data_IF_320863529795
#
_entry.id   IF_320863529795
#
_cell.length_a   1.000
_cell.length_b   1.000
_cell.length_c   1.000
_cell.angle_alpha   90.00
_cell.angle_beta   90.00
_cell.angle_gamma   90.00
#
_symmetry.space_group_name_H-M   'P 1'
#
loop_
_entity.id
_entity.type
_entity.pdbx_description
1 polymer ?
#
# COMPACT_ATOMS: atom_id res chain seq x y z
N UNK A 1 36.83 -15.10 -22.74
CA UNK A 1 36.44 -15.61 -21.12
C UNK A 1 35.51 -15.32 -20.70
N UNK A 2 34.38 -16.05 -20.56
CA UNK A 2 33.32 -16.26 -20.17
C UNK A 2 33.32 -16.04 -18.32
N UNK A 3 32.69 -15.33 -17.48
CA UNK A 3 31.50 -15.99 -16.55
C UNK A 3 31.43 -14.48 -15.51
N UNK A 4 30.34 -14.03 -15.38
CA UNK A 4 29.91 -13.98 -14.04
C UNK A 4 28.20 -13.21 -14.40
N UNK A 5 27.14 -14.15 -15.41
CA UNK A 5 25.78 -14.06 -14.84
C UNK A 5 25.08 -14.34 -13.96
N UNK A 6 25.34 -14.15 -12.95
CA UNK A 6 24.34 -14.00 -11.80
C UNK A 6 22.81 -13.72 -11.55
N UNK A 7 22.38 -14.43 -12.29
CA UNK A 7 20.75 -13.94 -12.35
C UNK A 7 20.26 -13.48 -11.11
N UNK A 8 19.59 -12.54 -11.19
CA UNK A 8 18.22 -12.06 -10.08
C UNK A 8 17.09 -12.86 -10.64
N UNK A 9 16.79 -14.20 -10.01
CA UNK A 9 16.20 -15.29 -9.59
C UNK A 9 14.61 -14.12 -9.50
N UNK A 10 14.00 -15.26 -10.36
CA UNK A 10 11.96 -14.22 -10.53
C UNK A 10 11.51 -13.91 -9.39
N UNK A 11 10.85 -13.16 -8.60
CA UNK A 11 9.69 -13.05 -8.33
C UNK A 11 8.62 -12.00 -9.07
N UNK A 12 9.38 -11.05 -9.33
CA UNK A 12 8.53 -9.42 -9.83
C UNK A 12 8.01 -9.94 -10.82
N UNK A 13 7.11 -10.71 -11.36
CA UNK A 13 7.05 -10.66 -12.58
C UNK A 13 5.20 -10.59 -12.87
N UNK A 14 4.51 -10.10 -11.84
CA UNK A 14 2.83 -9.96 -12.40
C UNK A 14 2.48 -8.68 -12.10
N UNK A 15 3.49 -7.67 -11.81
CA UNK A 15 3.41 -6.21 -12.28
C UNK A 15 3.68 -6.01 -13.45
N UNK A 16 2.88 -5.95 -14.73
CA UNK A 16 3.40 -5.82 -15.63
C UNK A 16 3.89 -4.45 -15.75
N UNK A 17 4.99 -4.14 -16.81
CA UNK A 17 5.48 -3.18 -17.36
C UNK A 17 5.11 -1.83 -17.31
N UNK A 18 3.85 -1.65 -17.72
CA UNK A 18 3.06 -0.84 -17.68
C UNK A 18 2.57 -0.25 -16.05
N UNK A 19 2.02 -1.25 -15.46
CA UNK A 19 1.85 -1.11 -13.85
C UNK A 19 2.96 -0.43 -13.26
N UNK A 20 4.04 -1.16 -13.32
CA UNK A 20 5.30 -0.49 -12.66
C UNK A 20 5.31 1.39 -13.48
N UNK A 21 5.20 1.32 -14.87
CA UNK A 21 5.24 2.67 -15.35
C UNK A 21 4.56 3.67 -14.58
N UNK A 22 3.24 3.05 -14.15
CA UNK A 22 2.09 4.21 -13.60
C UNK A 22 2.42 4.40 -12.10
N UNK A 23 2.86 3.54 -11.69
CA UNK A 23 3.06 3.73 -10.04
C UNK A 23 4.38 4.27 -9.84
N UNK A 24 5.15 4.16 -10.58
CA UNK A 24 6.64 4.82 -10.53
C UNK A 24 6.66 6.66 -11.19
N UNK A 25 5.35 6.90 -12.13
CA UNK A 25 4.92 8.27 -12.49
C UNK A 25 4.01 9.21 -11.86
N UNK A 26 3.20 8.53 -11.62
CA UNK A 26 1.36 9.09 -11.03
C UNK A 26 1.67 8.88 -9.11
N UNK A 27 2.04 7.68 -8.84
CA UNK A 27 2.01 7.07 -7.93
C UNK A 27 0.56 7.31 -7.11
N UNK A 28 -0.20 6.78 -7.60
CA UNK A 28 -1.59 6.16 -7.05
C UNK A 28 -0.82 5.75 -5.56
N UNK A 29 -2.21 5.62 -4.72
CA UNK A 29 -2.68 5.02 -4.02
C UNK A 29 -3.06 3.67 -4.16
N UNK A 30 -2.49 2.74 -3.54
CA UNK A 30 -1.88 1.28 -3.81
C UNK A 30 -2.78 0.45 -2.46
N UNK A 31 -4.12 -0.15 -3.14
CA UNK A 31 -4.54 -0.80 -2.15
C UNK A 31 -3.98 -2.41 -2.72
N UNK A 32 -3.11 -3.55 -1.55
CA UNK A 32 -3.17 -4.95 -1.79
C UNK A 32 -3.83 -5.94 -0.89
N UNK A 33 -4.39 -6.55 -1.58
CA UNK A 33 -4.59 -8.03 -0.74
C UNK A 33 -3.61 -9.22 -1.07
N UNK A 34 -3.35 -9.58 0.23
CA UNK A 34 -2.04 -10.54 0.23
C UNK A 34 -2.92 -11.77 1.06
N UNK A 35 -3.08 -12.36 0.42
CA UNK A 35 -4.08 -13.43 2.03
C UNK A 35 -2.33 -14.36 1.89
N UNK A 36 -2.43 -14.71 3.32
CA UNK A 36 -1.74 -15.88 3.59
C UNK A 36 -0.09 -15.39 3.76
N UNK A 37 0.00 -14.09 3.26
CA UNK A 37 1.50 -13.27 3.19
C UNK A 37 1.71 -11.98 4.36
N UNK A 38 3.04 -12.58 4.56
CA UNK A 38 3.18 -11.30 6.08
C UNK A 38 3.67 -10.04 4.92
N UNK A 39 2.79 -8.96 5.49
CA UNK A 39 2.55 -7.93 5.38
C UNK A 39 4.33 -7.21 4.38
N UNK A 40 5.19 -7.18 5.28
CA UNK A 40 6.58 -7.21 5.18
C UNK A 40 6.85 -7.55 4.20
N UNK A 41 6.92 -8.60 3.26
CA UNK A 41 7.58 -9.02 2.09
C UNK A 41 6.94 -8.11 1.15
N UNK A 42 5.17 -8.35 1.24
CA UNK A 42 4.92 -7.57 0.15
C UNK A 42 5.40 -6.06 0.08
N UNK A 43 5.44 -5.02 1.62
CA UNK A 43 5.99 -4.21 1.33
C UNK A 43 7.51 -3.90 0.84
N UNK A 44 8.43 -5.13 1.33
CA UNK A 44 9.75 -5.16 0.69
C UNK A 44 9.46 -5.21 -1.20
N UNK A 45 9.05 -6.15 -1.89
CA UNK A 45 8.56 -6.31 -2.62
C UNK A 45 8.27 -4.61 -3.77
N UNK A 46 7.24 -3.87 -3.33
CA UNK A 46 6.39 -2.62 -3.84
C UNK A 46 7.54 -1.66 -3.50
N UNK A 47 8.48 -1.57 -2.30
CA UNK A 47 9.69 -0.75 -1.91
C UNK A 47 10.28 0.40 -2.99
N UNK A 48 10.53 -0.50 -4.32
CA UNK A 48 11.11 -0.25 -5.46
C UNK A 48 10.51 0.95 -6.30
N UNK A 49 8.76 1.36 -5.84
CA UNK A 49 8.20 2.22 -6.86
C UNK A 49 7.34 3.20 -6.01
N UNK A 50 7.26 3.09 -4.64
CA UNK A 50 7.30 4.05 -3.60
C UNK A 50 8.03 5.35 -4.00
N UNK A 51 7.38 6.06 -2.98
CA UNK A 51 8.18 7.57 -3.31
C UNK A 51 8.95 7.58 -2.12
N UNK A 52 10.20 7.78 -1.74
CA UNK A 52 10.84 8.33 -0.44
C UNK A 52 10.19 9.57 0.07
N UNK A 53 10.29 9.75 1.39
CA UNK A 53 10.84 8.79 2.73
C UNK A 53 9.33 7.90 2.53
N UNK A 54 9.58 6.98 3.10
CA UNK A 54 8.87 6.10 3.25
C UNK A 54 8.50 5.69 5.21
N UNK A 55 7.13 5.74 5.46
CA UNK A 55 6.56 6.15 6.55
C UNK A 55 5.94 5.08 6.93
N UNK A 56 6.09 4.17 7.88
CA UNK A 56 5.32 3.36 8.29
C UNK A 56 3.86 3.76 9.63
N UNK A 57 2.48 3.97 9.31
CA UNK A 57 1.60 3.92 10.20
C UNK A 57 1.63 3.23 10.98
N UNK A 58 1.94 3.39 12.67
CA UNK A 58 1.48 2.76 13.81
C UNK A 58 0.22 3.40 14.42
N UNK A 59 -0.96 2.81 14.58
CA UNK A 59 -1.67 3.07 14.96
C UNK A 59 -1.30 3.04 16.53
N UNK A 60 -0.89 2.05 17.11
CA UNK A 60 -0.63 1.58 18.55
C UNK A 60 0.04 3.20 18.84
N UNK A 61 1.20 3.87 18.17
CA UNK A 61 2.49 4.40 18.61
C UNK A 61 1.51 6.33 18.76
N UNK A 62 0.54 6.52 18.14
CA UNK A 62 -0.24 7.40 18.28
C UNK A 62 0.53 8.41 17.26
N UNK A 63 0.90 7.78 16.41
CA UNK A 63 1.96 8.74 15.32
C UNK A 63 1.48 9.86 15.11
N UNK A 64 2.20 11.22 15.10
CA UNK A 64 1.53 12.34 14.47
C UNK A 64 1.28 11.69 12.71
N UNK A 65 0.02 12.53 12.27
CA UNK A 65 0.23 12.58 10.93
C UNK A 65 1.10 13.22 10.52
N UNK A 66 1.74 13.14 8.98
CA UNK A 66 3.16 13.87 8.86
C UNK A 66 2.29 15.03 8.27
N UNK A 67 2.56 16.07 8.43
CA UNK A 67 2.27 17.80 8.41
C UNK A 67 2.94 18.09 7.14
N UNK A 68 3.94 17.96 6.65
CA UNK A 68 4.47 18.09 5.00
C UNK A 68 4.92 16.32 4.83
N UNK A 69 3.16 15.98 4.49
CA UNK A 69 3.16 15.08 3.84
C UNK A 69 4.11 14.74 2.59
N UNK A 70 5.55 14.29 1.99
CA UNK A 70 6.08 13.95 0.75
C UNK A 70 6.41 12.66 0.96
N UNK A 71 6.20 12.15 -0.28
CA UNK A 71 7.15 10.23 0.20
C UNK A 71 5.59 9.56 0.35
N UNK A 72 5.84 8.40 0.64
CA UNK A 72 5.19 7.33 1.10
C UNK A 72 4.85 7.13 2.40
N UNK A 73 3.47 6.75 2.87
CA UNK A 73 2.87 5.96 3.49
C UNK A 73 2.61 4.44 3.66
N UNK A 74 3.10 3.77 4.91
CA UNK A 74 2.60 2.32 4.89
C UNK A 74 1.44 2.06 5.84
N UNK A 75 0.54 1.30 4.82
CA UNK A 75 -0.78 1.09 5.85
C UNK A 75 -0.40 -0.59 6.36
N UNK A 76 0.06 -0.81 7.40
CA UNK A 76 -0.18 -2.57 7.40
C UNK A 76 -1.55 -2.78 7.76
N UNK A 77 -1.98 -3.50 7.38
CA UNK A 77 -3.52 -4.68 7.95
C UNK A 77 -4.67 -3.17 8.10
N UNK A 78 -4.95 -2.70 6.51
CA UNK A 78 -5.68 -1.69 6.68
C UNK A 78 -7.07 -2.45 7.01
N UNK A 79 -7.68 -3.78 6.87
CA UNK A 79 -9.04 -4.10 7.56
C UNK A 79 -9.00 -4.09 8.97
N UNK A 80 -7.70 -4.14 9.95
CA UNK A 80 -7.78 -4.28 11.26
C UNK A 80 -7.95 -2.76 12.08
N UNK A 81 -8.58 -1.85 10.69
CA UNK A 81 -8.46 -0.37 11.58
C UNK A 81 -9.75 -0.19 12.39
N UNK A 82 -10.17 0.25 13.43
CA UNK A 82 -11.19 0.50 13.53
C UNK A 82 -12.31 2.01 12.78
N UNK A 83 -13.46 2.15 13.31
CA UNK A 83 -13.80 2.56 12.71
C UNK A 83 -13.40 4.52 13.21
N UNK A 84 -12.89 4.67 14.21
CA UNK A 84 -12.16 6.00 14.47
C UNK A 84 -11.10 6.24 13.37
N UNK A 85 -10.01 5.30 13.41
CA UNK A 85 -8.81 5.12 12.50
C UNK A 85 -9.05 5.57 10.98
N UNK A 86 -10.16 4.58 10.74
CA UNK A 86 -10.37 4.80 9.38
C UNK A 86 -11.16 6.36 8.61
N UNK A 87 -11.69 6.56 10.13
CA UNK A 87 -11.98 8.43 9.27
C UNK A 87 -10.87 9.17 9.78
N UNK A 88 -10.24 8.75 10.56
CA UNK A 88 -8.70 9.66 11.15
C UNK A 88 -8.23 9.79 9.70
N UNK A 89 -7.68 8.27 9.16
CA UNK A 89 -7.18 8.42 7.42
C UNK A 89 -7.13 8.84 6.80
N UNK A 90 -9.00 8.69 6.63
CA UNK A 90 -9.88 9.47 5.52
C UNK A 90 -10.10 10.99 5.69
N UNK A 91 -9.91 11.73 6.74
CA UNK A 91 -9.74 13.12 7.12
C UNK A 91 -8.29 13.49 6.55
N UNK A 92 -7.55 12.56 6.97
CA UNK A 92 -5.69 12.74 6.65
C UNK A 92 -5.64 13.02 4.82
N UNK A 93 -6.31 12.07 4.34
CA UNK A 93 -6.08 11.79 3.11
C UNK A 93 -6.78 12.84 2.27
N UNK A 94 -7.47 13.68 2.54
CA UNK A 94 -8.72 14.45 2.33
C UNK A 94 -7.94 16.11 2.15
N UNK A 95 -6.95 16.31 3.18
CA UNK A 95 -6.00 17.21 3.81
C UNK A 95 -5.19 17.65 2.95
N UNK A 96 -4.58 18.62 1.80
CA UNK A 96 -4.07 19.21 0.93
C UNK A 96 -2.59 18.98 0.81
N UNK A 97 -1.92 18.17 1.89
CA UNK A 97 -0.74 17.86 2.06
C UNK A 97 -0.48 16.49 1.96
N UNK A 98 -1.60 15.76 1.76
CA UNK A 98 -1.67 13.91 1.58
C UNK A 98 -2.05 14.07 0.28
N UNK A 99 -2.08 14.90 -0.80
CA UNK A 99 -2.23 14.70 -2.26
C UNK A 99 -1.09 14.39 -3.09
N UNK A 100 -0.27 14.94 -2.32
CA UNK A 100 1.72 14.41 -2.28
C UNK A 100 2.03 13.09 -1.92
N UNK A 101 1.73 12.61 -0.99
CA UNK A 101 2.34 11.19 -0.19
C UNK A 101 1.03 10.13 -0.85
N UNK A 102 2.35 9.04 -1.78
CA UNK A 102 1.29 8.05 -2.27
C UNK A 102 1.33 7.34 -1.03
N UNK A 103 -0.06 6.34 -0.99
CA UNK A 103 -0.28 5.55 0.58
C UNK A 103 -0.43 4.02 -0.25
N UNK A 104 0.22 3.22 0.94
CA UNK A 104 0.67 1.90 0.45
C UNK A 104 -0.39 1.11 1.64
N UNK A 105 -1.42 0.44 1.26
CA UNK A 105 -2.12 0.05 2.15
C UNK A 105 -2.36 -1.50 1.80
N UNK A 106 -1.47 -2.63 2.70
CA UNK A 106 -2.07 -4.19 3.11
C UNK A 106 -2.60 -4.39 3.87
N UNK A 107 -3.48 -5.29 3.27
CA UNK A 107 -4.40 -6.57 3.69
C UNK A 107 -4.45 -7.75 4.12
N UNK A 108 -4.51 -8.79 4.90
CA UNK A 108 -4.98 -10.20 4.42
C UNK A 108 -6.48 -10.82 3.89
N UNK A 109 -7.43 -9.61 4.47
CA UNK A 109 -8.90 -9.68 4.15
C UNK A 109 -9.57 -8.99 3.17
N UNK A 110 -9.81 -9.37 1.75
CA UNK A 110 -10.59 -8.43 1.19
C UNK A 110 -11.72 -7.23 1.76
N UNK A 111 -11.46 -6.01 1.46
CA UNK A 111 -12.25 -4.60 2.00
C UNK A 111 -13.58 -4.64 1.46
N UNK A 112 -13.60 -5.18 0.07
CA UNK A 112 -14.75 -5.18 -0.39
C UNK A 112 -16.28 -5.59 0.25
N UNK A 113 -16.10 -6.89 0.53
CA UNK A 113 -17.16 -7.19 1.92
C UNK A 113 -17.30 -7.09 3.30
N UNK A 114 -16.18 -6.00 3.91
CA UNK A 114 -15.97 -5.04 4.70
C UNK A 114 -16.94 -3.73 4.73
N UNK A 115 -17.02 -3.11 3.34
CA UNK A 115 -17.71 -2.33 3.01
C UNK A 115 -18.94 -2.18 2.89
N UNK A 116 -19.49 -3.45 1.98
CA UNK A 116 -21.18 -3.82 2.03
C UNK A 116 -21.45 -4.00 3.31
N UNK A 117 -21.32 -4.10 4.27
CA UNK A 117 -21.68 -4.58 5.71
C UNK A 117 -21.24 -3.43 6.47
N UNK A 118 -20.87 -2.29 6.33
CA UNK A 118 -20.34 -0.99 6.85
C UNK A 118 -19.28 -1.25 7.79
N UNK A 119 -18.84 -2.50 7.98
CA UNK A 119 -17.44 -2.63 8.90
C UNK A 119 -16.10 -1.67 8.19
N UNK A 120 -16.42 -1.40 7.27
CA UNK A 120 -15.44 -0.83 6.47
C UNK A 120 -15.64 0.78 5.56
N UNK A 121 -15.14 2.06 5.81
CA UNK A 121 -15.84 3.58 5.73
C UNK A 121 -15.68 3.20 3.67
N UNK A 122 -17.07 3.52 2.64
CA UNK A 122 -17.00 3.50 1.55
C UNK A 122 -15.95 4.67 1.35
N UNK A 123 -16.00 5.65 1.92
CA UNK A 123 -15.25 6.49 1.00
C UNK A 123 -13.89 6.47 1.70
N UNK A 124 -13.64 5.59 2.08
CA UNK A 124 -12.16 5.36 2.15
C UNK A 124 -11.39 4.10 1.59
N UNK A 125 -12.07 3.40 1.40
CA UNK A 125 -12.08 2.22 0.23
C UNK A 125 -11.51 2.62 -1.23
N UNK A 126 -12.71 3.77 -1.62
CA UNK A 126 -12.73 4.03 -2.94
C UNK A 126 -10.92 5.15 -3.06
N UNK A 127 -10.81 5.94 -1.58
CA UNK A 127 -9.92 6.66 -1.90
C UNK A 127 -8.62 5.70 -2.04
N UNK A 128 -8.56 4.58 -1.34
CA UNK A 128 -6.82 3.74 -1.47
C UNK A 128 -6.96 2.81 -2.59
N UNK A 129 -8.62 2.28 -3.45
CA UNK A 129 -8.22 1.53 -4.16
C UNK A 129 -8.57 1.97 -5.26
N UNK A 130 -7.20 3.04 -5.68
CA UNK A 130 -6.64 3.59 -6.88
C UNK A 130 -6.08 2.19 -7.83
N UNK A 131 -5.53 1.55 -7.50
CA UNK A 131 -5.04 0.61 -8.17
C UNK A 131 -4.92 -0.98 -7.00
N UNK A 132 -5.47 -2.22 -7.49
CA UNK A 132 -5.87 -3.30 -6.78
C UNK A 132 -4.99 -4.47 -7.17
N UNK A 133 -4.28 -4.92 -6.26
CA UNK A 133 -3.23 -5.96 -6.63
C UNK A 133 -3.74 -7.41 -5.56
N UNK A 134 -4.34 -7.99 -6.53
CA UNK A 134 -4.42 -9.37 -6.30
C UNK A 134 -4.06 -10.50 -5.85
N UNK A 135 -2.40 -10.64 -6.48
CA UNK A 135 -1.62 -11.56 -7.36
C UNK A 135 -0.10 -11.70 -6.78
N UNK A 136 0.13 -11.23 -5.93
CA UNK A 136 1.43 -11.42 -5.14
C UNK A 136 1.29 -12.65 -4.47
N UNK A 137 2.30 -13.40 -4.92
CA UNK A 137 2.76 -14.74 -4.24
C UNK A 137 4.03 -14.79 -3.15
N UNK A 138 3.65 -15.27 -2.32
CA UNK A 138 4.84 -15.32 -1.27
C UNK A 138 6.42 -15.62 -2.11
N UNK A 139 7.51 -14.45 -1.71
CA UNK A 139 8.65 -14.87 -1.65
C UNK A 139 8.89 -15.77 -0.48
N UNK A 140 8.90 -17.47 -1.30
CA UNK A 140 9.52 -18.55 -0.10
C UNK A 140 11.30 -17.94 -0.27
#
# INVERSE_FOLDING_TARGET
MDTASAGLSAPSKRLLRHEWAILSTHHPNILVFAPGLPAEGVIQELTPVLRPPLRYWDVAAAMSWPVNAAGSLIVRDVAALDATEQRNLHLWLNQRPAERTQVLSVTPVPLFPLMERGAFLDALYYRLNVLHLTDLIALG
#
